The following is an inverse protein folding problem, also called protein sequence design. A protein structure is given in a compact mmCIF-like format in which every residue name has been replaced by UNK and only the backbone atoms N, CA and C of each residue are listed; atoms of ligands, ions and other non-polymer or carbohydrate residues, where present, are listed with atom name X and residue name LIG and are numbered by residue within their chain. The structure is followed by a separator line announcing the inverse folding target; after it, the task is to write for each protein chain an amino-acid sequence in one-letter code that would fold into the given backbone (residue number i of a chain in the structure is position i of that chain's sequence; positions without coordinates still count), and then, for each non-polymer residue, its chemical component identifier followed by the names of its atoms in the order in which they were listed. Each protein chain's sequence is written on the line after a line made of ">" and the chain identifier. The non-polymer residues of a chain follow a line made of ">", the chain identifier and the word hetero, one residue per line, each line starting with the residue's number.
data_IF_742154581111
#
_entry.id   IF_742154581111
#
_cell.length_a   1.000
_cell.length_b   1.000
_cell.length_c   1.000
_cell.angle_alpha   90.00
_cell.angle_beta   90.00
_cell.angle_gamma   90.00
#
_symmetry.space_group_name_H-M   'P 1'
#
loop_
_entity.id
_entity.type
_entity.pdbx_description
1 polymer ?
#
# COMPACT_ATOMS: atom_id res chain seq x y z
N UNK A 1 10.83 -11.53 -2.81
CA UNK A 1 9.92 -11.82 -2.10
C UNK A 1 8.65 -11.15 -3.31
N UNK A 2 8.14 -12.54 -3.89
CA UNK A 2 6.75 -11.60 -4.60
C UNK A 2 5.43 -12.01 -4.03
N UNK A 3 4.28 -10.94 -3.94
CA UNK A 3 2.97 -10.86 -2.87
C UNK A 3 2.27 -10.87 -4.18
N UNK A 4 1.40 -11.95 -4.79
CA UNK A 4 0.86 -12.33 -5.91
C UNK A 4 -0.81 -11.72 -5.29
N UNK A 5 -1.10 -11.10 -4.28
CA UNK A 5 -2.31 -11.44 -3.80
C UNK A 5 -3.67 -11.87 -3.95
N UNK A 6 -4.98 -11.84 -4.48
CA UNK A 6 -5.80 -12.53 -5.01
C UNK A 6 -5.73 -12.13 -6.27
N UNK A 7 -4.66 -13.19 -7.09
CA UNK A 7 -4.99 -13.12 -8.55
C UNK A 7 -6.21 -13.82 -9.33
N UNK A 8 -6.48 -13.95 -10.42
CA UNK A 8 -7.54 -14.56 -11.43
C UNK A 8 -7.14 -15.79 -11.93
N UNK A 9 -8.02 -15.85 -12.98
CA UNK A 9 -7.89 -17.41 -13.47
C UNK A 9 -6.52 -17.38 -14.20
N UNK A 10 -5.55 -16.36 -14.76
CA UNK A 10 -3.78 -16.28 -15.06
C UNK A 10 -3.17 -15.72 -13.63
N UNK A 11 -3.58 -16.03 -12.58
CA UNK A 11 -2.80 -16.04 -12.11
C UNK A 11 -1.29 -16.92 -11.68
N UNK A 12 -1.38 -18.18 -12.01
CA UNK A 12 0.00 -19.22 -11.90
C UNK A 12 0.60 -18.79 -13.06
N UNK A 13 0.08 -18.27 -14.47
CA UNK A 13 0.84 -17.57 -15.62
C UNK A 13 2.19 -16.56 -15.59
N UNK A 14 0.64 -15.38 -14.36
CA UNK A 14 1.44 -14.30 -14.40
C UNK A 14 2.77 -14.81 -13.18
N UNK A 15 2.46 -14.81 -12.65
CA UNK A 15 3.68 -15.11 -11.17
C UNK A 15 4.72 -15.94 -11.95
N UNK A 16 4.22 -17.24 -12.74
CA UNK A 16 5.37 -17.71 -13.44
C UNK A 16 6.06 -17.29 -14.37
N UNK A 17 5.63 -16.35 -15.11
CA UNK A 17 5.94 -15.07 -16.17
C UNK A 17 6.80 -14.35 -15.43
N UNK A 18 6.70 -13.62 -14.19
CA UNK A 18 7.40 -12.75 -13.04
C UNK A 18 8.51 -13.53 -12.85
N UNK A 19 8.34 -14.69 -12.21
CA UNK A 19 9.93 -15.40 -11.41
C UNK A 19 10.99 -15.60 -12.62
N UNK A 20 10.18 -16.12 -13.66
CA UNK A 20 11.74 -16.49 -14.64
C UNK A 20 11.68 -15.09 -15.36
N UNK A 21 11.44 -13.57 -15.32
CA UNK A 21 12.03 -12.67 -15.82
C UNK A 21 11.22 -12.27 -17.20
N UNK A 22 10.24 -12.80 -17.78
CA UNK A 22 9.50 -12.37 -18.79
C UNK A 22 9.15 -11.39 -18.70
N UNK A 23 8.28 -11.03 -17.60
CA UNK A 23 7.62 -10.04 -17.23
C UNK A 23 8.39 -9.39 -16.05
N UNK A 24 8.58 -8.05 -16.30
CA UNK A 24 9.51 -6.95 -14.79
C UNK A 24 7.90 -6.63 -14.15
N UNK A 25 8.32 -7.51 -12.95
CA UNK A 25 6.81 -6.71 -11.81
C UNK A 25 7.53 -5.17 -11.93
N UNK A 26 6.44 -4.88 -11.93
CA UNK A 26 6.06 -3.32 -11.63
C UNK A 26 4.80 -2.88 -10.67
N UNK A 27 4.47 -3.74 -10.11
CA UNK A 27 3.04 -3.67 -8.97
C UNK A 27 3.54 -3.19 -7.82
N UNK A 28 3.33 -1.82 -7.23
CA UNK A 28 3.18 -1.29 -5.72
C UNK A 28 2.89 -1.90 -4.25
N UNK A 29 2.57 -1.75 -3.40
CA UNK A 29 1.65 -2.55 -2.42
C UNK A 29 1.20 -1.47 -2.03
N UNK A 30 -0.25 -1.46 -2.28
CA UNK A 30 -1.84 -0.89 -1.89
C UNK A 30 -1.81 -0.22 -0.30
N UNK A 31 -1.26 -1.10 0.26
CA UNK A 31 -0.96 -1.13 1.77
C UNK A 31 -0.22 -0.89 2.19
N UNK A 32 0.47 -0.63 4.02
CA UNK A 32 1.36 -0.39 4.29
C UNK A 32 1.69 -1.66 5.22
N UNK A 33 2.83 -2.69 5.20
CA UNK A 33 2.84 -4.14 5.95
C UNK A 33 3.80 -3.46 7.56
N UNK A 34 3.03 -3.63 8.81
CA UNK A 34 3.85 -3.04 9.97
C UNK A 34 4.84 -4.28 10.36
N UNK A 35 5.68 -4.33 11.39
CA UNK A 35 6.14 -5.26 11.74
C UNK A 35 5.74 -6.07 12.24
N UNK A 36 4.97 -5.56 13.14
CA UNK A 36 3.63 -6.72 14.39
C UNK A 36 2.91 -6.21 14.09
N UNK A 37 1.70 -6.46 14.52
CA UNK A 37 -0.09 -6.10 14.63
C UNK A 37 -0.19 -4.50 15.55
N UNK A 38 0.71 -4.94 16.64
CA UNK A 38 0.52 -3.74 17.38
C UNK A 38 0.82 -2.67 17.06
N UNK A 39 1.44 -2.62 16.13
CA UNK A 39 2.36 -1.30 15.20
C UNK A 39 0.93 -0.98 14.74
N UNK A 40 0.11 -1.92 14.86
CA UNK A 40 -1.38 -0.86 13.93
C UNK A 40 -1.48 0.06 14.13
N UNK A 41 -2.96 1.51 13.51
CA UNK A 41 -3.14 2.45 14.09
C UNK A 41 -4.54 1.81 14.42
N UNK A 42 -5.08 0.65 13.61
CA UNK A 42 -6.36 -0.03 14.19
C UNK A 42 -6.14 -1.21 15.05
N UNK A 43 -4.98 -1.27 15.54
CA UNK A 43 -4.98 -2.54 16.87
C UNK A 43 -5.91 -2.27 18.15
N UNK A 44 -6.09 -0.98 18.62
CA UNK A 44 -6.73 -0.84 19.57
C UNK A 44 -8.34 -0.52 19.46
N UNK A 45 -8.62 -0.02 18.10
CA UNK A 45 -10.35 -0.33 17.83
C UNK A 45 -10.82 -1.33 16.71
N UNK A 46 -9.77 -2.09 16.28
CA UNK A 46 -10.15 -3.15 15.09
C UNK A 46 -11.36 -4.33 15.81
N UNK A 47 -11.28 -4.99 17.34
CA UNK A 47 -11.71 -5.50 18.07
C UNK A 47 -13.02 -5.13 18.82
N UNK A 48 -14.23 -5.40 18.80
CA UNK A 48 -15.16 -5.32 19.56
C UNK A 48 -14.73 -6.15 21.13
N UNK A 49 -14.09 -5.37 22.31
CA UNK A 49 -13.56 -5.59 23.40
C UNK A 49 -15.27 -6.30 24.02
N UNK A 50 -16.55 -5.44 23.48
CA UNK A 50 -17.37 -5.27 24.60
C UNK A 50 -18.89 -6.53 23.84
N UNK A 51 -18.75 -6.68 22.79
CA UNK A 51 -19.45 -7.71 22.18
C UNK A 51 -20.66 -7.00 21.60
N UNK A 52 -20.75 -5.70 21.71
CA UNK A 52 -21.99 -5.24 21.17
C UNK A 52 -22.22 -5.04 20.14
N UNK A 53 -21.56 -5.63 18.75
CA UNK A 53 -21.61 -5.14 17.24
C UNK A 53 -21.11 -3.87 17.00
N UNK A 54 -20.19 -3.28 17.34
CA UNK A 54 -19.47 -2.17 17.45
C UNK A 54 -18.42 -1.90 17.29
N UNK A 55 -18.00 -1.44 16.26
CA UNK A 55 -16.44 -0.73 16.09
C UNK A 55 -16.40 0.39 15.94
N UNK A 56 -15.46 0.66 16.67
CA UNK A 56 -15.43 2.08 16.21
C UNK A 56 -14.04 2.86 15.45
N UNK A 57 -13.84 3.66 15.05
CA UNK A 57 -12.73 4.08 14.12
C UNK A 57 -12.23 5.56 14.75
N UNK A 58 -11.72 4.75 15.90
CA UNK A 58 -10.69 5.80 16.35
C UNK A 58 -9.72 6.59 15.38
N UNK A 59 -9.35 6.42 14.61
CA UNK A 59 -8.09 7.39 14.06
C UNK A 59 -8.27 7.85 12.93
N UNK A 60 -9.98 8.13 13.03
CA UNK A 60 -10.38 9.17 12.03
C UNK A 60 -9.63 9.15 10.33
N UNK A 61 -9.41 10.29 10.30
CA UNK A 61 -8.25 10.36 8.59
C UNK A 61 -7.07 9.49 8.51
N UNK A 62 -6.51 9.17 10.16
CA UNK A 62 -5.22 8.69 9.84
C UNK A 62 -5.40 6.95 10.10
N UNK A 63 -5.73 6.55 9.18
CA UNK A 63 -5.72 5.46 8.90
C UNK A 63 -4.78 4.94 7.83
N UNK A 64 -4.67 3.83 8.05
CA UNK A 64 -3.71 2.97 7.29
C UNK A 64 -1.80 3.86 7.01
N UNK A 65 -1.33 4.29 5.95
CA UNK A 65 0.17 4.43 5.64
C UNK A 65 0.32 6.10 6.67
N UNK A 66 -1.36 7.14 6.89
CA UNK A 66 -1.14 8.41 7.54
C UNK A 66 -1.13 8.19 8.91
N UNK A 67 -1.58 7.12 9.55
CA UNK A 67 -1.42 6.46 10.77
C UNK A 67 0.10 6.39 11.29
N UNK A 68 0.88 5.62 10.44
CA UNK A 68 1.66 5.00 10.73
C UNK A 68 3.17 6.27 10.56
N UNK A 69 3.19 7.15 9.63
CA UNK A 69 3.49 8.24 9.35
C UNK A 69 3.34 9.36 10.69
N UNK A 70 2.02 9.56 11.31
CA UNK A 70 1.68 10.23 12.03
C UNK A 70 2.02 9.98 13.53
N UNK A 71 2.40 8.95 13.60
CA UNK A 71 2.56 8.08 14.65
C UNK A 71 4.02 7.69 15.12
N UNK A 72 4.97 8.52 13.63
CA UNK A 72 6.62 7.58 13.18
C UNK A 72 6.54 6.34 13.95
N UNK A 73 6.14 5.70 13.33
CA UNK A 73 6.07 4.19 13.48
C UNK A 73 6.44 3.16 11.95
N UNK A 74 7.74 2.42 12.62
CA UNK A 74 8.90 1.76 11.46
C UNK A 74 7.81 0.46 11.03
N UNK A 75 8.08 0.71 9.64
CA UNK A 75 6.93 -0.65 9.06
C UNK A 75 7.84 -1.44 8.15
N UNK A 76 7.57 -2.70 8.13
CA UNK A 76 7.73 -3.50 7.15
C UNK A 76 8.59 -3.58 5.77
N UNK A 77 7.40 -2.89 5.34
CA UNK A 77 6.79 -2.45 4.09
C UNK A 77 5.92 -1.08 3.72
N UNK A 78 6.31 0.08 3.43
CA UNK A 78 5.33 0.90 3.24
C UNK A 78 4.36 1.05 2.31
N UNK A 79 3.49 1.57 1.93
CA UNK A 79 2.44 2.15 1.26
C UNK A 79 3.37 2.09 -0.01
N UNK A 80 2.99 1.99 -1.18
CA UNK A 80 3.53 2.30 -2.04
C UNK A 80 5.15 1.38 -2.70
N UNK A 81 5.58 0.63 -1.48
CA UNK A 81 6.57 -0.27 -2.21
C UNK A 81 6.24 -1.56 -3.05
N UNK A 82 7.85 -1.21 -3.69
CA UNK A 82 7.85 -2.06 -4.81
C UNK A 82 8.80 -2.14 -5.36
N UNK A 83 9.77 -3.12 -5.76
CA UNK A 83 11.04 -3.34 -6.41
C UNK A 83 10.51 -3.65 -7.98
N UNK A 84 11.49 -3.51 -8.86
CA UNK A 84 11.32 -3.72 -10.34
C UNK A 84 12.66 -4.63 -10.65
N UNK A 85 12.37 -5.07 -11.53
CA UNK A 85 14.05 -5.99 -12.03
C UNK A 85 14.84 -4.84 -12.79
N UNK A 86 14.61 -3.96 -13.25
CA UNK A 86 15.00 -2.78 -13.28
C UNK A 86 15.07 -1.29 -12.95
N UNK A 87 15.33 -0.33 -12.94
CA UNK A 87 15.41 0.82 -12.38
C UNK A 87 15.02 1.72 -13.29
N UNK A 88 14.52 2.87 -12.74
CA UNK A 88 13.64 4.41 -13.34
C UNK A 88 14.22 5.04 -12.96
N UNK A 89 14.74 6.43 -13.94
CA UNK A 89 15.03 7.91 -13.67
C UNK A 89 14.05 8.54 -14.28
N UNK A 90 13.59 9.20 -13.51
CA UNK A 90 12.53 10.52 -14.20
C UNK A 90 13.33 11.66 -14.51
N UNK A 91 12.95 12.48 -15.13
CA UNK A 91 13.87 13.81 -15.81
C UNK A 91 13.25 14.32 -16.54
N UNK A 92 13.14 15.54 -16.47
CA UNK A 92 12.79 16.59 -17.46
C UNK A 92 11.08 16.76 -17.41
N UNK A 93 10.46 16.85 -15.92
CA UNK A 93 9.32 16.99 -15.98
C UNK A 93 8.56 18.52 -16.16
N UNK A 94 7.71 18.64 -16.71
CA UNK A 94 7.16 19.70 -17.24
C UNK A 94 6.08 19.63 -16.92
N UNK A 95 5.36 20.61 -16.26
CA UNK A 95 3.88 21.00 -15.93
C UNK A 95 3.10 22.45 -17.03
N UNK A 96 2.20 22.10 -17.26
CA UNK A 96 1.74 22.94 -17.93
C UNK A 96 0.35 23.57 -16.94
N UNK A 97 0.55 24.35 -16.46
CA UNK A 97 -0.67 25.71 -15.91
C UNK A 97 -1.62 25.62 -16.53
N UNK A 98 -2.73 25.08 -16.75
CA UNK A 98 -4.27 25.16 -17.63
C UNK A 98 -4.64 26.33 -16.41
N UNK A 99 -4.79 27.62 -15.96
CA UNK A 99 -5.70 28.73 -15.60
C UNK A 99 -6.92 28.10 -16.27
N UNK A 100 -7.92 27.73 -15.43
CA UNK A 100 -9.45 27.25 -15.43
C UNK A 100 -9.97 28.67 -14.64
N UNK A 101 -10.55 29.31 -15.66
CA UNK A 101 -11.25 30.75 -15.89
C UNK A 101 -12.69 29.92 -15.12
N UNK A 102 -13.13 30.28 -13.50
CA UNK A 102 -14.11 30.25 -13.35
C UNK A 102 -15.34 30.92 -13.99
N UNK A 103 -16.24 30.71 -14.49
CA UNK A 103 -17.42 31.42 -15.30
C UNK A 103 -18.25 31.55 -14.62
#
# INVERSE_FOLDING_TARGET
>A
LIWGFYGGQEAGTAIGEALFGKVNPSGKLPMTFEKKWEDSPAYNSYHDPDKDKHVAYTEGIFIGYRGYDKLKREVQYPFGYGLSYTTFKLSNIVSQSQMLMEQ
#
